data_IF_100511135887
#
_entry.id   IF_100511135887
#
_cell.length_a   1.000
_cell.length_b   1.000
_cell.length_c   1.000
_cell.angle_alpha   90.00
_cell.angle_beta   90.00
_cell.angle_gamma   90.00
#
_symmetry.space_group_name_H-M   'P 1'
#
loop_
_entity.id
_entity.type
_entity.pdbx_description
1 polymer ?
#
# COMPACT_ATOMS: atom_id res chain seq x y z
N UNK A 1 -24.59 19.68 -14.40
CA UNK A 1 -23.35 19.52 -13.89
C UNK A 1 -21.97 19.25 -14.66
N UNK A 2 -21.29 20.04 -14.68
CA UNK A 2 -20.00 19.99 -15.13
C UNK A 2 -19.23 18.41 -14.92
N UNK A 3 -19.15 17.38 -15.43
CA UNK A 3 -18.37 16.30 -14.80
C UNK A 3 -16.78 17.31 -15.13
N UNK A 4 -16.24 16.70 -14.16
CA UNK A 4 -14.23 17.24 -13.76
C UNK A 4 -13.71 16.11 -14.61
N UNK A 5 -13.12 16.87 -15.62
CA UNK A 5 -12.31 16.27 -16.18
C UNK A 5 -10.96 15.56 -16.19
N UNK A 6 -10.65 16.60 -15.17
CA UNK A 6 -9.15 16.39 -14.67
C UNK A 6 -9.29 16.07 -13.31
N UNK A 7 -8.28 15.99 -12.40
CA UNK A 7 -8.31 15.72 -11.28
C UNK A 7 -8.21 17.17 -10.20
N UNK A 8 -7.84 18.61 -11.00
CA UNK A 8 -7.98 19.66 -10.49
C UNK A 8 -9.45 20.45 -10.57
N UNK A 9 -9.71 19.92 -11.62
CA UNK A 9 -10.87 20.71 -11.26
C UNK A 9 -12.05 19.98 -10.90
N UNK A 10 -11.74 18.28 -10.50
CA UNK A 10 -12.52 17.49 -8.82
C UNK A 10 -12.17 18.20 -7.86
N UNK A 11 -10.74 18.32 -7.69
CA UNK A 11 -10.34 18.68 -6.70
C UNK A 11 -10.74 20.09 -5.94
N UNK A 12 -10.57 21.35 -6.75
CA UNK A 12 -11.49 22.76 -6.94
C UNK A 12 -13.05 22.73 -6.64
N UNK A 13 -13.57 22.06 -7.47
CA UNK A 13 -14.77 22.21 -7.14
C UNK A 13 -15.88 20.88 -6.11
N UNK A 14 -14.82 20.10 -5.41
CA UNK A 14 -15.94 19.01 -4.52
C UNK A 14 -15.01 18.94 -3.52
N UNK A 15 -13.40 18.45 -4.09
CA UNK A 15 -12.74 17.81 -2.57
C UNK A 15 -11.93 18.87 -1.65
N UNK A 16 -12.16 19.90 -2.26
CA UNK A 16 -11.30 20.75 -1.51
C UNK A 16 -11.84 21.56 0.14
N UNK A 17 -13.20 20.80 -0.09
CA UNK A 17 -13.89 20.95 1.07
C UNK A 17 -14.13 19.79 2.35
N UNK A 18 -13.40 18.73 1.68
CA UNK A 18 -13.49 17.30 2.37
C UNK A 18 -12.13 17.24 3.08
N UNK A 19 -12.22 16.17 4.56
CA UNK A 19 -10.97 15.71 5.14
C UNK A 19 -10.19 15.26 4.19
N UNK A 20 -10.46 14.63 2.61
CA UNK A 20 -9.43 14.31 1.85
C UNK A 20 -8.65 15.38 1.37
N UNK A 21 -9.07 16.86 1.32
CA UNK A 21 -8.22 17.52 0.46
C UNK A 21 -6.45 17.35 0.72
N UNK A 22 -6.18 17.48 2.51
CA UNK A 22 -5.08 17.57 2.52
C UNK A 22 -4.00 16.23 1.72
N UNK A 23 -4.39 14.76 1.43
CA UNK A 23 -4.05 14.08 0.22
C UNK A 23 -3.88 13.76 -1.04
N UNK A 24 -4.83 15.12 -1.37
CA UNK A 24 -5.20 15.08 -3.17
C UNK A 24 -4.08 15.75 -3.70
N UNK A 25 -3.21 16.78 -2.54
CA UNK A 25 -2.36 17.89 -3.32
C UNK A 25 -1.44 16.85 -4.11
N UNK A 26 -0.67 15.78 -3.71
CA UNK A 26 0.03 15.37 -5.00
C UNK A 26 -0.29 14.72 -5.74
N UNK A 27 -1.67 14.71 -5.94
CA UNK A 27 -2.15 13.78 -7.42
C UNK A 27 -2.58 15.07 -8.02
N UNK A 28 -2.66 16.39 -8.23
CA UNK A 28 -3.26 18.01 -8.86
C UNK A 28 -2.67 17.67 -10.29
N UNK A 29 -1.29 17.29 -10.31
CA UNK A 29 -0.42 17.19 -12.01
C UNK A 29 -0.75 16.20 -12.41
N UNK A 30 -1.70 15.10 -12.41
CA UNK A 30 -2.13 14.39 -13.27
C UNK A 30 -3.45 14.92 -14.75
N UNK A 31 -2.88 14.81 -16.01
CA UNK A 31 -3.53 14.97 -16.92
C UNK A 31 -4.80 14.90 -17.35
N UNK A 32 -4.97 13.61 -16.97
CA UNK A 32 -6.28 13.02 -17.69
C UNK A 32 -6.29 12.00 -16.36
N UNK A 33 -8.43 11.63 -16.30
CA UNK A 33 -8.97 10.89 -15.36
C UNK A 33 -8.94 9.57 -16.38
N UNK A 34 -7.93 8.63 -16.91
CA UNK A 34 -8.34 7.31 -17.45
C UNK A 34 -7.94 6.37 -16.30
N UNK A 35 -8.35 5.01 -16.97
CA UNK A 35 -8.36 3.75 -15.66
C UNK A 35 -6.92 3.34 -14.65
N UNK A 36 -5.87 3.41 -15.39
CA UNK A 36 -4.40 3.82 -15.16
C UNK A 36 -4.05 4.80 -14.51
N UNK A 37 -4.40 6.32 -14.61
CA UNK A 37 -4.63 6.88 -13.72
C UNK A 37 -5.49 6.95 -12.52
N UNK A 38 -6.53 6.42 -12.67
CA UNK A 38 -7.17 6.51 -11.64
C UNK A 38 -6.78 5.09 -10.39
N UNK A 39 -5.97 4.34 -10.90
CA UNK A 39 -5.61 3.53 -9.85
C UNK A 39 -4.09 4.46 -9.19
N UNK A 40 -3.22 4.73 -9.98
CA UNK A 40 -2.06 5.98 -9.65
C UNK A 40 -2.63 6.95 -8.65
N UNK A 41 -4.15 7.67 -8.85
CA UNK A 41 -4.73 8.74 -7.76
C UNK A 41 -4.62 7.55 -6.27
N UNK A 42 -5.51 6.72 -6.87
CA UNK A 42 -5.81 5.53 -5.53
C UNK A 42 -4.76 4.97 -4.99
N UNK A 43 -3.84 4.88 -5.72
CA UNK A 43 -2.47 4.53 -4.47
C UNK A 43 -2.03 5.82 -4.18
N UNK A 44 -1.80 6.91 -4.50
CA UNK A 44 -0.84 7.88 -3.94
C UNK A 44 -1.57 8.40 -2.66
N UNK A 45 -3.22 8.68 -2.50
CA UNK A 45 -4.20 9.23 -1.53
C UNK A 45 -4.06 7.70 -0.55
N UNK A 46 -3.93 7.00 -1.10
CA UNK A 46 -4.16 5.72 0.60
C UNK A 46 -2.51 5.68 0.96
N UNK A 47 -1.43 6.14 -0.17
CA UNK A 47 0.05 6.15 0.43
C UNK A 47 -0.17 7.37 1.99
N UNK A 48 -0.73 8.44 1.17
CA UNK A 48 -0.39 9.78 1.91
C UNK A 48 -1.59 9.56 3.45
N UNK A 49 -2.41 8.97 3.15
CA UNK A 49 -3.51 8.41 4.14
C UNK A 49 -3.12 7.64 5.12
N UNK A 50 -2.30 6.40 4.87
CA UNK A 50 -1.34 5.38 5.61
C UNK A 50 -0.60 5.89 6.82
N UNK A 51 0.30 6.54 5.61
CA UNK A 51 1.84 7.67 6.62
C UNK A 51 0.78 8.49 7.51
N UNK A 52 -0.22 9.04 7.22
CA UNK A 52 -0.64 10.39 8.00
C UNK A 52 -1.19 9.59 9.12
N UNK A 53 -1.84 8.62 8.82
CA UNK A 53 -2.64 7.33 9.93
C UNK A 53 -1.65 7.19 11.10
N UNK A 54 -0.61 6.37 10.33
CA UNK A 54 0.41 5.85 11.24
C UNK A 54 0.96 6.83 12.15
N UNK A 55 0.96 7.89 11.59
CA UNK A 55 1.72 9.48 12.45
C UNK A 55 0.97 9.32 13.53
N UNK A 56 -0.07 9.74 13.49
CA UNK A 56 -1.70 9.64 14.39
C UNK A 56 -1.62 9.01 15.62
N UNK A 57 -1.36 7.76 15.27
CA UNK A 57 -1.47 6.28 15.61
C UNK A 57 -0.07 6.36 16.71
N UNK A 58 0.78 6.48 15.99
CA UNK A 58 2.29 6.91 17.40
C UNK A 58 2.22 7.87 17.76
N UNK A 59 1.80 9.30 17.53
CA UNK A 59 1.21 10.57 18.60
C UNK A 59 0.16 9.74 19.30
N UNK A 60 -0.17 8.96 19.65
CA UNK A 60 -1.35 8.57 20.66
C UNK A 60 -0.62 7.45 21.96
N UNK A 61 0.59 6.90 21.22
CA UNK A 61 1.21 6.43 21.92
C UNK A 61 0.52 5.24 23.12
N UNK A 62 1.26 4.92 23.50
CA UNK A 62 0.88 3.33 24.98
C UNK A 62 0.29 2.47 23.79
N UNK A 63 -0.19 1.09 24.78
CA UNK A 63 -1.15 -0.06 23.95
C UNK A 63 -1.49 0.87 22.36
N UNK A 64 -2.27 1.74 22.62
CA UNK A 64 -2.93 2.32 21.41
C UNK A 64 -2.05 2.47 20.20
N UNK A 65 -0.57 2.89 20.41
CA UNK A 65 0.50 3.54 19.39
C UNK A 65 1.28 1.81 18.98
N UNK A 66 1.51 1.30 19.58
CA UNK A 66 1.91 -0.36 19.84
C UNK A 66 1.20 -1.28 18.64
N UNK A 67 0.01 -1.46 19.29
CA UNK A 67 -0.76 -2.05 18.42
C UNK A 67 -0.90 -1.90 17.19
N UNK A 68 -1.81 -0.52 16.84
CA UNK A 68 -2.12 -0.04 15.58
C UNK A 68 -0.81 0.28 14.63
N UNK A 69 0.40 0.93 15.13
CA UNK A 69 1.60 0.47 14.39
C UNK A 69 2.16 -0.35 13.77
N UNK A 70 1.98 -1.88 14.82
CA UNK A 70 2.11 -3.29 13.78
C UNK A 70 0.90 -3.34 12.88
N UNK A 71 0.15 -2.96 13.07
CA UNK A 71 -1.19 -3.07 12.49
C UNK A 71 -0.82 -2.90 10.92
N UNK A 72 -1.11 -1.19 10.74
CA UNK A 72 -0.31 -0.35 9.67
C UNK A 72 0.52 -0.78 8.96
N UNK A 73 1.91 -1.05 9.68
CA UNK A 73 3.17 -1.52 9.42
C UNK A 73 3.05 -2.36 7.90
N UNK A 74 2.19 -3.27 8.88
CA UNK A 74 1.87 -4.66 7.87
C UNK A 74 1.32 -4.07 6.82
N UNK A 75 0.14 -3.26 6.63
CA UNK A 75 -0.59 -3.18 5.62
C UNK A 75 0.10 -1.90 4.43
N UNK A 76 1.09 -1.18 5.11
CA UNK A 76 2.17 -0.73 3.98
C UNK A 76 2.72 -2.28 3.20
N UNK A 77 3.33 -2.62 4.00
CA UNK A 77 4.00 -4.05 3.13
C UNK A 77 3.44 -4.61 2.46
N UNK A 78 1.83 -5.18 3.23
CA UNK A 78 1.25 -5.70 1.89
C UNK A 78 0.61 -4.82 0.42
N UNK A 79 0.53 -3.69 0.74
CA UNK A 79 0.47 -2.96 -0.39
C UNK A 79 1.84 -3.04 -0.95
N UNK A 80 2.49 -2.22 -0.95
CA UNK A 80 3.87 -2.74 -1.50
C UNK A 80 3.89 -3.91 -2.61
N UNK A 81 3.93 -5.10 -1.78
CA UNK A 81 3.69 -6.43 -2.59
C UNK A 81 3.09 -6.87 -3.26
N UNK A 82 1.80 -6.15 -3.55
CA UNK A 82 0.77 -6.13 -3.86
C UNK A 82 0.32 -4.85 -5.77
N UNK A 83 1.12 -3.77 -5.04
CA UNK A 83 1.64 -2.75 -6.04
C UNK A 83 2.66 -3.10 -6.98
N UNK A 84 3.34 -4.24 -6.74
CA UNK A 84 4.74 -4.71 -7.02
C UNK A 84 4.02 -5.79 -8.11
N UNK A 85 3.61 -6.32 -7.36
CA UNK A 85 2.61 -7.79 -8.51
C UNK A 85 2.12 -7.31 -9.23
N UNK A 86 1.20 -6.35 -9.32
CA UNK A 86 0.43 -6.38 -10.27
C UNK A 86 0.48 -5.32 -11.47
N UNK A 87 1.46 -4.55 -11.15
CA UNK A 87 2.14 -3.67 -12.07
C UNK A 87 3.25 -4.36 -13.53
N UNK A 88 3.36 -5.66 -13.09
CA UNK A 88 4.15 -6.76 -14.18
C UNK A 88 2.73 -6.70 -15.53
N UNK A 89 3.78 -6.32 -16.08
CA UNK A 89 2.84 -6.25 -17.84
C UNK A 89 2.19 -4.99 -17.85
N UNK A 90 1.91 -4.36 -16.79
CA UNK A 90 1.59 -2.75 -17.54
C UNK A 90 2.72 -2.11 -17.79
N UNK A 91 2.37 -0.58 -18.17
CA UNK A 91 3.04 0.04 -18.42
C UNK A 91 3.82 1.62 -17.32
N UNK A 92 3.55 1.03 -16.31
CA UNK A 92 3.98 1.80 -15.02
C UNK A 92 5.87 1.35 -14.90
N UNK A 93 6.20 2.54 -15.17
CA UNK A 93 7.59 2.57 -14.64
C UNK A 93 8.11 2.39 -13.08
N UNK A 94 9.23 1.71 -13.64
CA UNK A 94 9.94 1.35 -11.52
C UNK A 94 9.52 2.31 -10.86
N UNK A 95 10.03 3.50 -11.30
CA UNK A 95 10.50 4.61 -10.86
C UNK A 95 8.92 5.07 -10.30
N UNK A 96 8.04 5.36 -10.96
CA UNK A 96 6.59 6.18 -10.12
C UNK A 96 5.94 4.43 -9.75
N UNK A 97 6.16 3.25 -9.80
CA UNK A 97 6.19 2.31 -8.66
C UNK A 97 6.70 2.60 -7.60
N UNK A 98 8.01 3.06 -7.57
CA UNK A 98 8.42 3.44 -6.26
C UNK A 98 7.90 4.69 -5.12
N UNK A 99 7.24 5.31 -6.14
CA UNK A 99 6.52 6.70 -5.48
C UNK A 99 5.06 6.20 -4.65
N UNK A 100 4.27 4.97 -5.23
CA UNK A 100 3.63 4.41 -4.81
C UNK A 100 3.33 3.38 -3.20
N UNK A 101 4.50 3.74 -3.20
CA UNK A 101 4.88 2.34 -1.67
C UNK A 101 4.53 3.53 -0.71
N UNK A 102 3.89 3.20 0.65
CA UNK A 102 3.40 3.91 1.51
C UNK A 102 4.75 3.54 2.26
N UNK A 103 5.45 4.62 3.29
CA UNK A 103 6.34 4.48 3.89
C UNK A 103 6.40 3.76 5.57
N UNK A 104 6.10 3.28 6.22
CA UNK A 104 5.74 3.19 7.48
C UNK A 104 5.76 1.68 7.79
N UNK A 105 5.98 1.00 7.05
CA UNK A 105 6.36 -0.61 6.95
C UNK A 105 7.59 -1.23 6.76
N UNK A 106 7.64 -2.76 7.54
CA UNK A 106 9.31 -2.58 7.92
C UNK A 106 10.12 -3.20 6.57
N UNK A 107 9.65 -3.04 5.54
CA UNK A 107 10.10 -2.89 4.27
C UNK A 107 11.18 -1.36 3.73
N UNK A 108 10.48 -0.60 4.47
CA UNK A 108 11.06 1.11 4.32
C UNK A 108 12.74 0.67 5.58
N UNK A 109 13.80 1.28 5.06
CA UNK A 109 13.63 1.78 3.37
C UNK A 109 14.28 0.94 2.41
N UNK A 110 15.08 -0.28 2.95
CA UNK A 110 15.91 -0.96 2.29
C UNK A 110 15.02 -1.93 1.02
N UNK A 111 14.06 -3.03 1.71
CA UNK A 111 13.06 -3.46 1.22
C UNK A 111 12.49 -2.67 0.23
N UNK A 112 11.77 -1.57 0.43
CA UNK A 112 11.12 -1.16 -0.47
C UNK A 112 12.11 -0.86 -1.98
N UNK A 113 13.19 -0.16 -1.27
CA UNK A 113 14.39 0.15 -2.73
C UNK A 113 14.77 -0.93 -3.54
N UNK A 114 15.06 -2.20 -3.42
CA UNK A 114 14.82 -3.71 -4.06
C UNK A 114 13.37 -4.00 -4.52
N UNK A 115 12.72 -3.87 -3.70
CA UNK A 115 10.98 -4.32 -4.36
C UNK A 115 11.19 -3.51 -5.46
N UNK A 116 11.49 -1.86 -5.44
CA UNK A 116 11.10 -0.95 -6.83
C UNK A 116 11.46 -1.79 -7.83
N UNK A 117 12.57 -2.43 -7.51
CA UNK A 117 13.19 -3.24 -8.99
C UNK A 117 12.94 -4.40 -9.28
N UNK A 118 12.38 -4.83 -9.00
CA UNK A 118 11.69 -6.47 -9.00
C UNK A 118 10.91 -6.76 -10.81
N UNK A 119 11.17 -7.36 -11.30
CA UNK A 119 10.57 -7.39 -12.88
C UNK A 119 10.02 -8.69 -12.53
N UNK A 120 10.06 -9.51 -11.96
CA UNK A 120 8.76 -10.76 -11.49
C UNK A 120 8.97 -11.59 -10.35
N UNK A 121 7.79 -12.34 -10.19
CA UNK A 121 7.42 -13.08 -9.00
C UNK A 121 8.72 -13.45 -8.07
N UNK A 122 9.50 -14.35 -8.74
CA UNK A 122 10.44 -14.75 -7.43
C UNK A 122 11.78 -13.99 -7.29
N UNK A 123 11.74 -12.82 -8.01
CA UNK A 123 12.08 -11.20 -7.30
C UNK A 123 12.00 -10.61 -6.03
N UNK A 124 10.20 -10.39 -6.26
CA UNK A 124 9.63 -10.34 -4.82
C UNK A 124 9.28 -11.04 -3.81
N UNK A 125 9.40 -12.32 -4.07
CA UNK A 125 10.02 -13.40 -3.09
C UNK A 125 11.13 -13.28 -2.29
N UNK A 126 12.20 -13.56 -2.80
CA UNK A 126 13.81 -13.23 -2.76
C UNK A 126 13.55 -11.21 -1.94
N UNK A 127 12.39 -11.17 -2.06
CA UNK A 127 12.71 -9.55 -0.94
C UNK A 127 11.98 -10.11 0.35
N UNK A 128 10.64 -10.59 0.34
CA UNK A 128 10.18 -11.35 1.31
C UNK A 128 11.12 -12.01 2.17
N UNK A 129 11.76 -13.43 1.30
CA UNK A 129 12.69 -13.83 2.14
C UNK A 129 13.33 -13.48 3.58
N UNK A 130 13.78 -12.02 3.34
CA UNK A 130 14.85 -11.48 4.12
C UNK A 130 13.90 -11.04 5.35
N UNK A 131 12.76 -11.26 5.29
CA UNK A 131 11.82 -10.87 6.84
C UNK A 131 11.15 -12.40 6.50
N UNK A 132 11.47 -12.61 7.89
CA UNK A 132 10.63 -14.17 8.53
C UNK A 132 9.19 -13.94 9.03
N UNK A 133 8.74 -12.98 8.64
CA UNK A 133 7.29 -12.85 8.58
C UNK A 133 6.65 -13.58 7.54
N UNK A 134 7.21 -12.22 6.25
CA UNK A 134 6.60 -12.62 4.89
C UNK A 134 7.06 -13.80 4.27
N UNK A 135 8.47 -14.38 4.34
CA UNK A 135 8.81 -15.42 4.18
C UNK A 135 7.67 -16.56 3.95
N UNK A 136 7.30 -16.90 5.09
CA UNK A 136 6.17 -17.72 5.62
C UNK A 136 4.92 -17.67 5.44
N UNK A 137 4.16 -16.32 4.77
CA UNK A 137 3.60 -15.82 3.85
C UNK A 137 3.41 -16.27 2.30
N UNK A 138 4.39 -15.94 1.61
CA UNK A 138 5.01 -16.26 0.29
C UNK A 138 5.57 -18.08 0.33
N UNK A 139 5.63 -18.59 1.32
CA UNK A 139 6.12 -19.87 1.02
C UNK A 139 4.96 -20.67 0.87
N UNK A 140 3.54 -20.08 1.70
CA UNK A 140 2.49 -21.36 1.98
C UNK A 140 1.83 -20.79 0.58
N UNK A 141 2.11 -19.78 0.34
CA UNK A 141 1.12 -18.91 -1.24
C UNK A 141 1.79 -20.30 -2.28
N UNK A 142 0.28 -20.20 -3.01
CA UNK A 142 0.33 -20.96 -4.30
C UNK A 142 -0.70 -20.99 -5.19
N UNK A 143 -0.52 -21.37 -6.39
CA UNK A 143 -1.84 -20.94 -7.54
C UNK A 143 -2.18 -22.28 -7.96
N UNK A 144 -2.24 -23.45 -7.24
CA UNK A 144 -2.87 -24.57 -7.72
C UNK A 144 -4.51 -24.74 -7.54
N UNK A 145 -5.46 -25.03 -8.21
CA UNK A 145 -6.45 -25.87 -7.17
C UNK A 145 -6.81 -26.21 -5.94
N UNK A 146 -6.83 -25.24 -4.71
CA UNK A 146 -6.67 -26.12 -3.44
C UNK A 146 -5.80 -25.90 -2.42
N UNK A 147 -5.04 -24.60 -3.53
CA UNK A 147 -3.98 -23.98 -2.35
C UNK A 147 -4.48 -22.44 -1.98
N UNK A 148 -4.10 -21.94 -1.30
CA UNK A 148 -3.82 -20.69 -0.96
C UNK A 148 -3.23 -19.69 -1.27
N UNK A 149 -4.29 -18.62 -2.29
CA UNK A 149 -3.39 -17.41 -2.82
C UNK A 149 -2.45 -16.68 -1.67
N UNK A 150 -1.74 -15.48 -2.08
CA UNK A 150 -1.01 -15.22 -1.61
C UNK A 150 -1.72 -13.93 -0.31
N UNK A 151 -2.97 -13.70 -1.42
CA UNK A 151 -3.87 -12.53 -0.99
C UNK A 151 -4.56 -12.88 0.17
N UNK A 152 -5.09 -14.35 0.05
CA UNK A 152 -5.59 -15.23 1.15
C UNK A 152 -4.86 -15.23 2.42
N UNK A 153 -3.42 -15.56 2.46
CA UNK A 153 -2.61 -15.46 3.11
C UNK A 153 -2.20 -14.34 4.25
N UNK A 154 -2.04 -13.31 3.25
CA UNK A 154 -1.80 -11.41 3.74
C UNK A 154 -3.16 -11.67 4.75
N UNK A 155 -4.43 -11.82 4.19
CA UNK A 155 -5.60 -11.87 5.14
C UNK A 155 -5.95 -12.31 6.07
N UNK A 156 -5.30 -13.95 5.90
CA UNK A 156 -5.42 -14.47 7.85
C UNK A 156 -4.34 -14.09 8.50
N UNK A 157 -3.34 -13.39 7.97
CA UNK A 157 -2.06 -12.71 9.03
C UNK A 157 -2.37 -10.91 9.44
N UNK A 158 -3.44 -10.49 8.65
CA UNK A 158 -4.25 -9.64 8.90
C UNK A 158 -5.30 -9.31 10.14
N UNK A 159 -5.78 -10.87 9.63
CA UNK A 159 -7.21 -11.34 10.73
C UNK A 159 -6.59 -11.33 12.50
N UNK A 160 -5.24 -12.27 12.11
CA UNK A 160 -4.51 -12.52 13.39
C UNK A 160 -4.07 -11.21 13.98
N UNK A 161 -3.43 -10.32 13.37
CA UNK A 161 -2.96 -9.43 14.36
C UNK A 161 -4.33 -8.65 15.10
N UNK A 162 -5.50 -8.45 14.22
CA UNK A 162 -6.63 -7.54 14.52
C UNK A 162 -7.21 -8.01 15.59
N UNK A 163 -6.84 -9.79 15.82
CA UNK A 163 -7.43 -10.83 16.83
C UNK A 163 -6.64 -10.50 18.12
N UNK A 164 -5.26 -10.42 18.01
CA UNK A 164 -4.07 -10.05 19.10
C UNK A 164 -4.26 -8.53 19.75
N UNK A 165 -4.96 -7.63 18.67
CA UNK A 165 -5.21 -5.97 19.59
C UNK A 165 -6.26 -6.59 20.51
N UNK A 166 -7.04 -7.76 21.03
CA UNK A 166 -8.17 -8.14 21.71
C UNK A 166 -7.56 -8.80 22.92
N UNK A 167 -5.93 -9.19 22.59
CA UNK A 167 -5.34 -9.78 24.01
C UNK A 167 -4.46 -9.00 24.67
N UNK A 168 -4.12 -8.24 24.63
CA UNK A 168 -3.52 -7.08 24.78
C UNK A 168 -4.23 -6.39 26.29
#
# INVERSE_FOLDING_TARGET
>A
IHIASTPAELYNAVLVDTPLAPFFVDCISEQDLDEMNIEIIRNTLYKAYLEAFYKFCKELGSATGDVMCEILAFEADRRAFIITINSFGTELSKDDRAKLYPRCGQLYPDGLAVLARADDYEQVRSVADYYGEYRLLFEGAGNNPGEKTLEDKFFEHEVKLNVNAFMQ
#
